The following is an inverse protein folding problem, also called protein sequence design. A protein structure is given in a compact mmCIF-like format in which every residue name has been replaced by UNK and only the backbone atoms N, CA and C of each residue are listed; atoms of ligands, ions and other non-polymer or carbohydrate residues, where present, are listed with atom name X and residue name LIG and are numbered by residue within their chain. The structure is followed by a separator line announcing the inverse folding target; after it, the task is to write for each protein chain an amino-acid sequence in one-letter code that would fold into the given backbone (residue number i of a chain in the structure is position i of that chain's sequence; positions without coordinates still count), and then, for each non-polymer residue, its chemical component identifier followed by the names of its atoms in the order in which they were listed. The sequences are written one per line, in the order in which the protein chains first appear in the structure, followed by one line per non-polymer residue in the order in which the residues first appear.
data_IF_275083366484
#
_entry.id   IF_275083366484
#
_cell.length_a   1.000
_cell.length_b   1.000
_cell.length_c   1.000
_cell.angle_alpha   90.00
_cell.angle_beta   90.00
_cell.angle_gamma   90.00
#
_symmetry.space_group_name_H-M   'P 1'
#
loop_
_entity.id
_entity.type
_entity.pdbx_description
1 polymer ?
#
# COMPACT_ATOMS: atom_id res chain seq x y z
N UNK A 1 27.35 1.28 1.09
CA UNK A 1 26.94 1.48 0.44
C UNK A 1 26.56 1.73 -0.19
N UNK A 2 27.02 1.21 0.25
CA UNK A 2 26.42 1.02 -0.88
C UNK A 2 25.44 1.01 -1.26
N UNK A 3 26.36 1.05 -0.77
CA UNK A 3 25.07 1.45 -1.96
C UNK A 3 24.54 2.04 -1.89
N UNK A 4 24.60 2.05 -1.87
CA UNK A 4 23.57 2.60 -2.04
C UNK A 4 23.50 2.66 -2.44
N UNK A 5 24.19 3.07 -2.70
CA UNK A 5 23.59 3.61 -3.89
C UNK A 5 22.51 3.36 -4.14
N UNK A 6 23.17 3.02 -4.43
CA UNK A 6 22.34 2.46 -5.16
C UNK A 6 21.46 2.44 -4.86
N UNK A 7 21.36 2.60 -4.79
CA UNK A 7 19.97 2.46 -5.41
C UNK A 7 19.40 3.07 -5.10
N UNK A 8 19.46 3.43 -5.01
CA UNK A 8 18.67 4.27 -5.22
C UNK A 8 17.59 4.62 -6.18
N UNK A 9 17.57 4.04 -7.03
CA UNK A 9 16.93 4.30 -7.40
C UNK A 9 16.14 3.47 -8.06
N UNK A 10 16.26 2.79 -7.82
CA UNK A 10 15.70 2.16 -8.25
C UNK A 10 14.80 1.53 -7.37
N UNK A 11 14.89 0.93 -7.14
CA UNK A 11 13.91 0.31 -6.75
C UNK A 11 13.00 1.14 -5.89
N UNK A 12 12.60 2.26 -6.38
CA UNK A 12 11.80 3.04 -5.82
C UNK A 12 10.35 2.19 -5.90
N UNK A 13 10.17 1.48 -6.66
CA UNK A 13 9.20 1.29 -6.93
C UNK A 13 8.15 -0.45 -6.23
N UNK A 14 9.36 -1.13 -6.06
CA UNK A 14 9.23 -2.27 -4.91
C UNK A 14 10.71 -2.04 -3.96
N UNK A 15 10.16 -2.92 -3.02
CA UNK A 15 10.70 -2.94 -1.69
C UNK A 15 11.76 -4.30 -1.91
N UNK A 16 12.87 -4.17 -1.43
CA UNK A 16 13.79 -5.27 -1.88
C UNK A 16 13.36 -6.28 -0.49
N UNK A 17 13.35 -7.49 -1.77
CA UNK A 17 12.81 -8.68 -0.58
C UNK A 17 13.88 -9.34 0.07
N UNK A 18 15.32 -8.60 0.43
CA UNK A 18 16.28 -8.66 1.07
C UNK A 18 16.31 -7.85 2.41
N UNK A 19 15.20 -7.18 2.77
CA UNK A 19 15.08 -6.55 3.65
C UNK A 19 14.05 -6.81 4.91
N UNK A 20 14.63 -7.44 6.11
CA UNK A 20 13.20 -8.61 6.86
C UNK A 20 12.52 -7.61 7.05
N UNK A 21 12.41 -6.23 7.89
CA UNK A 21 11.55 -5.30 8.20
C UNK A 21 10.60 -4.73 7.16
N UNK A 22 10.62 -5.02 5.95
CA UNK A 22 9.85 -4.95 4.84
C UNK A 22 9.08 -5.80 4.85
N UNK A 23 9.84 -7.35 5.17
CA UNK A 23 8.13 -8.34 4.65
C UNK A 23 7.66 -8.82 6.10
N UNK A 24 8.02 -7.89 7.05
CA UNK A 24 7.56 -8.31 8.12
C UNK A 24 6.12 -7.33 8.37
N UNK A 25 5.03 -8.09 8.05
CA UNK A 25 3.84 -7.44 7.98
C UNK A 25 2.55 -7.35 9.43
N UNK A 26 2.49 -6.34 9.93
CA UNK A 26 2.07 -5.65 11.19
C UNK A 26 0.38 -5.41 10.62
N UNK A 27 -0.74 -5.96 11.68
CA UNK A 27 -1.94 -5.53 11.70
C UNK A 27 -2.20 -4.28 12.60
N UNK A 28 -2.54 -3.23 11.55
CA UNK A 28 -2.75 -1.65 12.76
C UNK A 28 -3.62 -1.09 12.39
N UNK A 29 -4.30 -0.62 13.43
CA UNK A 29 -5.55 -0.09 13.47
C UNK A 29 -5.77 1.30 12.89
N UNK A 30 -6.16 1.50 11.26
CA UNK A 30 -6.88 2.47 10.85
C UNK A 30 -7.82 3.05 10.79
N UNK A 31 -8.15 4.09 11.63
CA UNK A 31 -10.10 4.96 11.62
C UNK A 31 -10.49 3.91 11.85
N UNK A 32 -9.99 3.20 12.99
CA UNK A 32 -11.31 2.45 13.87
C UNK A 32 -11.53 0.26 13.07
N UNK A 33 -10.20 0.57 11.85
CA UNK A 33 -10.34 -0.58 10.86
C UNK A 33 -8.98 -1.48 10.89
N UNK A 34 -8.83 -2.63 11.30
CA UNK A 34 -7.63 -3.36 10.95
C UNK A 34 -7.12 -3.93 9.96
N UNK A 35 -6.29 -3.34 9.40
CA UNK A 35 -5.65 -3.31 8.18
C UNK A 35 -3.81 -3.81 8.37
N UNK A 36 -3.72 -4.71 7.01
CA UNK A 36 -1.97 -5.08 7.06
C UNK A 36 -1.71 -4.73 6.86
N UNK A 37 -0.66 -4.13 7.18
CA UNK A 37 0.73 -3.59 6.54
C UNK A 37 1.95 -4.17 6.53
N UNK A 38 2.94 -3.02 6.23
CA UNK A 38 4.56 -3.08 6.31
C UNK A 38 5.13 -2.02 6.58
N UNK A 39 5.96 -1.50 7.44
CA UNK A 39 6.80 -0.68 7.77
C UNK A 39 8.02 -0.69 6.75
N UNK A 40 7.90 0.19 5.73
CA UNK A 40 9.14 0.67 4.85
C UNK A 40 9.69 2.10 5.03
N UNK A 41 10.95 2.17 4.97
CA UNK A 41 11.85 3.35 5.29
C UNK A 41 11.05 4.20 6.45
N UNK A 42 10.53 3.60 7.35
CA UNK A 42 10.05 3.90 9.07
C UNK A 42 8.87 4.40 8.73
N UNK A 43 7.80 4.04 7.34
CA UNK A 43 6.75 4.31 6.82
C UNK A 43 5.66 3.64 7.21
N UNK A 44 4.78 3.61 7.92
CA UNK A 44 3.43 2.41 7.80
C UNK A 44 3.14 2.66 6.89
N UNK A 45 2.71 1.53 5.82
CA UNK A 45 2.48 0.75 4.24
C UNK A 45 1.24 -0.03 4.19
N UNK A 46 0.41 0.57 3.85
CA UNK A 46 -1.17 -0.26 3.97
C UNK A 46 -1.09 -0.95 3.06
N UNK A 47 -1.93 -2.16 3.13
CA UNK A 47 -2.63 -2.97 1.95
C UNK A 47 -3.72 -2.36 1.22
N UNK A 48 -3.07 -1.35 0.15
CA UNK A 48 -4.45 -0.76 -0.80
C UNK A 48 -5.65 -1.14 -1.01
N UNK A 49 -5.80 -2.45 -1.38
CA UNK A 49 -6.60 -3.38 -1.43
C UNK A 49 -7.88 -3.11 -0.48
N UNK A 50 -6.98 -3.88 1.12
CA UNK A 50 -7.81 -3.81 1.93
C UNK A 50 -8.46 -2.62 2.29
N UNK A 51 -7.32 -1.80 2.23
CA UNK A 51 -8.20 -0.30 2.62
C UNK A 51 -9.14 0.56 2.09
N UNK A 52 -8.91 -0.04 0.55
CA UNK A 52 -9.53 0.01 -0.23
C UNK A 52 -11.21 -0.17 -0.01
N UNK A 53 -11.28 -1.38 0.24
CA UNK A 53 -12.51 -1.80 0.93
C UNK A 53 -13.58 -1.80 1.98
N UNK A 54 -12.39 -0.97 2.90
CA UNK A 54 -13.18 -0.44 4.37
C UNK A 54 -13.44 1.01 3.62
N UNK A 55 -12.45 1.49 3.13
CA UNK A 55 -13.15 2.95 3.41
C UNK A 55 -13.49 3.93 1.82
N UNK A 56 -13.17 3.22 0.95
CA UNK A 56 -13.39 3.91 -0.50
C UNK A 56 -14.17 3.42 -1.88
N UNK A 57 -14.59 1.59 -0.92
CA UNK A 57 -15.39 1.26 -1.93
C UNK A 57 -16.63 2.17 -2.41
N UNK A 58 -17.39 2.62 -1.50
CA UNK A 58 -18.64 3.18 -1.77
C UNK A 58 -18.38 4.71 -2.26
N UNK A 59 -17.49 5.42 -2.23
CA UNK A 59 -17.13 6.39 -3.01
C UNK A 59 -16.43 6.48 -4.28
N UNK A 60 -15.88 5.44 -4.64
CA UNK A 60 -15.22 5.17 -6.15
C UNK A 60 -15.58 3.63 -6.79
N UNK A 61 -15.63 4.27 -8.01
CA UNK A 61 -15.82 3.16 -8.83
C UNK A 61 -15.06 1.67 -8.82
N UNK A 62 -13.28 2.08 -8.48
CA UNK A 62 -12.91 0.71 -8.68
C UNK A 62 -11.39 1.04 -8.02
N UNK A 63 -10.81 0.20 -7.60
CA UNK A 63 -9.31 0.69 -7.57
C UNK A 63 -8.50 1.47 -8.78
N UNK A 64 -8.98 1.27 -9.99
CA UNK A 64 -8.35 1.56 -10.91
C UNK A 64 -8.92 3.47 -11.16
N UNK A 65 -9.70 3.84 -10.55
CA UNK A 65 -9.93 4.84 -10.10
C UNK A 65 -9.23 5.90 -9.19
N UNK A 66 -9.26 5.29 -8.13
CA UNK A 66 -7.93 5.33 -7.15
C UNK A 66 -6.78 5.32 -7.08
N UNK A 67 -5.97 4.76 -8.26
CA UNK A 67 -4.84 4.82 -9.04
C UNK A 67 -4.63 6.09 -9.34
N UNK A 68 -6.12 6.17 -10.31
CA UNK A 68 -5.99 7.99 -11.17
C UNK A 68 -5.94 8.70 -10.37
N UNK A 69 -6.35 8.93 -9.41
CA UNK A 69 -6.50 9.72 -8.03
C UNK A 69 -4.86 10.25 -7.79
N UNK A 70 -4.35 9.15 -7.66
CA UNK A 70 -2.87 8.72 -6.48
C UNK A 70 -2.37 9.56 -7.54
N UNK A 71 -2.02 9.58 -8.76
CA UNK A 71 -1.34 9.90 -9.96
C UNK A 71 -1.72 11.63 -9.82
N UNK A 72 -2.61 11.58 -9.68
CA UNK A 72 -3.03 13.49 -9.55
C UNK A 72 -2.75 13.89 -8.20
N UNK A 73 -2.63 13.41 -7.51
CA UNK A 73 -2.28 13.83 -5.93
C UNK A 73 -0.96 13.56 -5.88
N UNK A 74 -0.08 13.41 -6.58
CA UNK A 74 1.56 13.48 -6.71
C UNK A 74 1.83 11.88 -5.51
N UNK A 75 0.79 11.35 -5.09
CA UNK A 75 0.65 9.92 -4.49
C UNK A 75 1.50 8.33 -5.23
N UNK A 76 2.45 8.08 -4.69
CA UNK A 76 2.99 6.86 -5.45
C UNK A 76 2.99 5.90 -4.97
N UNK A 77 1.88 4.94 -4.95
CA UNK A 77 1.86 3.69 -4.29
C UNK A 77 2.68 2.64 -4.63
N UNK A 78 3.18 1.48 -3.41
CA UNK A 78 4.62 1.01 -4.04
C UNK A 78 3.78 -0.32 -4.43
N UNK A 79 4.83 -1.45 -5.53
CA UNK A 79 4.18 -2.64 -5.71
C UNK A 79 4.55 -3.24 -4.58
N UNK A 80 3.83 -4.51 -4.28
CA UNK A 80 5.21 -5.68 -2.99
C UNK A 80 5.43 -6.67 -4.25
N UNK A 81 6.25 -7.04 -3.19
CA UNK A 81 7.05 -8.04 -3.94
C UNK A 81 6.82 -8.99 -3.41
N UNK A 82 7.04 -10.51 -3.88
CA UNK A 82 6.17 -11.60 -3.87
C UNK A 82 5.94 -12.05 -2.53
N UNK A 83 7.33 -12.10 -1.26
CA UNK A 83 6.62 -12.55 -0.58
C UNK A 83 5.63 -11.79 0.49
N UNK A 84 5.32 -10.35 0.11
CA UNK A 84 4.77 -9.58 0.85
C UNK A 84 3.04 -9.92 0.13
N UNK A 85 2.88 -10.49 -0.88
CA UNK A 85 1.68 -10.67 -1.55
C UNK A 85 1.08 -11.93 -0.68
N UNK A 86 2.53 -13.10 -1.01
CA UNK A 86 2.03 -14.21 -0.24
C UNK A 86 1.73 -14.11 1.46
N UNK A 87 2.26 -13.13 2.16
CA UNK A 87 1.90 -13.05 3.52
C UNK A 87 0.28 -12.63 3.25
N UNK A 88 0.40 -11.40 2.88
CA UNK A 88 -1.33 -11.20 2.36
C UNK A 88 -2.21 -11.85 2.43
N UNK A 89 -1.99 -13.06 1.17
CA UNK A 89 -3.13 -13.86 0.78
C UNK A 89 -3.51 -14.60 1.79
N UNK A 90 -2.07 -15.00 2.55
CA UNK A 90 -2.33 -16.01 3.83
C UNK A 90 -2.77 -15.77 5.14
N UNK A 91 -3.17 -14.16 5.16
CA UNK A 91 -3.64 -13.09 5.87
C UNK A 91 -5.41 -12.92 5.39
N UNK A 92 -5.83 -12.96 4.12
CA UNK A 92 -6.78 -12.80 3.87
C UNK A 92 -6.88 -11.30 3.41
N UNK A 93 -5.76 -10.63 3.33
CA UNK A 93 -6.19 -8.99 3.21
C UNK A 93 -6.28 -8.95 1.61
N UNK A 94 -6.19 -9.89 0.57
CA UNK A 94 -5.99 -10.37 -0.66
C UNK A 94 -6.84 -11.53 -1.00
N UNK A 95 -7.35 -11.58 -1.95
CA UNK A 95 -7.98 -12.62 -2.71
C UNK A 95 -6.99 -13.75 -3.19
N UNK A 96 -7.13 -14.93 -2.78
CA UNK A 96 -6.54 -16.23 -3.09
C UNK A 96 -5.48 -15.54 -4.51
N UNK A 97 -6.53 -15.46 -5.74
CA UNK A 97 -6.20 -15.50 -7.04
C UNK A 97 -5.12 -13.99 -7.39
N UNK A 98 -4.92 -13.17 -6.39
CA UNK A 98 -4.05 -11.87 -6.23
C UNK A 98 -2.83 -12.49 -6.72
N UNK A 99 -2.71 -11.85 -7.78
CA UNK A 99 -0.73 -11.94 -7.43
C UNK A 99 -0.15 -10.57 -7.35
N UNK A 100 -0.69 -9.56 -7.53
CA UNK A 100 -0.16 -8.37 -7.09
C UNK A 100 -0.79 -6.88 -6.19
N UNK A 101 -0.25 -6.46 -5.86
CA UNK A 101 -0.37 -5.55 -4.34
C UNK A 101 -0.34 -4.70 -4.34
N UNK A 102 -0.77 -2.96 -4.28
CA UNK A 102 0.04 -1.81 -3.59
C UNK A 102 0.28 -2.15 -2.65
N UNK A 103 1.02 -0.94 -1.76
CA UNK A 103 1.40 -0.48 -0.10
C UNK A 103 0.93 0.96 -0.54
N UNK A 104 0.67 1.67 0.28
CA UNK A 104 0.07 2.82 0.38
C UNK A 104 0.39 3.83 1.95
N UNK A 105 1.40 4.56 1.72
CA UNK A 105 1.55 4.92 3.18
C UNK A 105 0.25 5.84 3.57
N UNK A 106 0.21 5.74 5.49
CA UNK A 106 -1.25 5.57 5.83
C UNK A 106 -1.12 7.61 5.76
N UNK A 107 -0.56 8.08 5.62
CA UNK A 107 -0.32 9.65 5.47
C UNK A 107 -1.18 9.91 3.83
N UNK A 108 -0.47 9.69 2.98
CA UNK A 108 -1.00 9.46 1.88
C UNK A 108 -2.55 8.93 1.36
N UNK A 109 -2.74 7.76 2.56
CA UNK A 109 -3.97 7.31 2.26
C UNK A 109 -5.00 8.53 2.96
N UNK A 110 -4.85 8.75 3.83
CA UNK A 110 -5.45 10.31 4.31
C UNK A 110 -6.28 11.19 3.75
N UNK A 111 -4.65 11.26 2.84
CA UNK A 111 -5.01 12.76 1.79
C UNK A 111 -5.78 11.97 0.64
N UNK A 112 -5.45 10.65 0.55
CA UNK A 112 -6.34 10.52 -0.77
C UNK A 112 -8.15 10.35 -0.38
N UNK A 113 -8.27 10.12 0.98
CA UNK A 113 -9.66 10.05 1.45
C UNK A 113 -10.04 11.51 2.07
N UNK A 114 -9.70 12.49 2.14
CA UNK A 114 -10.10 13.86 1.75
C UNK A 114 -10.65 14.04 0.38
N UNK A 115 -9.33 13.64 -0.70
CA UNK A 115 -9.91 14.59 -1.74
C UNK A 115 -11.24 13.45 -2.03
N UNK A 116 -11.48 11.98 -1.74
CA UNK A 116 -12.35 11.66 -1.91
C UNK A 116 -13.78 11.37 -1.96
N UNK A 117 -13.69 12.04 -0.85
CA UNK A 117 -15.24 13.23 0.35
C UNK A 117 -15.14 14.63 -0.24
N UNK A 118 -14.07 14.91 -0.43
CA UNK A 118 -14.50 16.43 -1.22
C UNK A 118 -14.69 16.64 -2.62
N UNK A 119 -14.59 15.38 -3.38
CA UNK A 119 -14.60 16.17 -4.89
C UNK A 119 -15.74 15.38 -5.42
N UNK A 120 -16.98 15.04 -4.76
CA UNK A 120 -17.85 14.14 -5.37
C UNK A 120 -19.16 15.46 -5.61
#
# INVERSE_FOLDING_TARGET
MTDLHYNRHQSLQMVSPNDPTANACKIVDFHGEKIASFTIHGKTMLCLPQAFEFFLKNLVGGLHTVYTKCKRLGINPIVCNVEQVRVLRGLGSIQPGVNRCKLIADTDFDELMRDCNTSR
#
